data_IF_211553551778
#
_entry.id   IF_211553551778
#
_cell.length_a   1.000
_cell.length_b   1.000
_cell.length_c   1.000
_cell.angle_alpha   90.00
_cell.angle_beta   90.00
_cell.angle_gamma   90.00
#
_symmetry.space_group_name_H-M   'P 1'
#
loop_
_entity.id
_entity.type
_entity.pdbx_description
1 polymer ?
#
# COMPACT_ATOMS: atom_id res chain seq x y z
N UNK A 1 -6.17 -23.41 -44.70
CA UNK A 1 -6.30 -22.02 -45.03
C UNK A 1 -6.30 -21.44 -44.07
N UNK A 2 -5.53 -20.62 -42.99
CA UNK A 2 -4.78 -20.24 -42.25
C UNK A 2 -5.39 -18.66 -42.20
N UNK A 3 -6.70 -18.33 -41.65
CA UNK A 3 -7.42 -17.21 -41.44
C UNK A 3 -6.58 -15.99 -40.11
N UNK A 4 -5.44 -15.48 -40.27
CA UNK A 4 -4.67 -14.85 -39.40
C UNK A 4 -5.50 -13.73 -39.08
N UNK A 5 -5.86 -13.95 -37.38
CA UNK A 5 -6.76 -12.66 -36.97
C UNK A 5 -5.49 -11.75 -36.99
N UNK A 6 -6.38 -10.00 -37.37
CA UNK A 6 -5.87 -9.42 -37.24
C UNK A 6 -4.85 -8.76 -36.20
N UNK A 7 -3.81 -7.99 -36.01
CA UNK A 7 -3.49 -7.31 -35.00
C UNK A 7 -4.39 -6.39 -34.15
N UNK A 8 -4.62 -6.21 -33.09
CA UNK A 8 -5.57 -5.20 -31.97
C UNK A 8 -5.08 -4.66 -32.20
N UNK A 9 -6.11 -3.32 -32.50
CA UNK A 9 -6.02 -1.54 -32.92
C UNK A 9 -4.85 -0.85 -31.72
N UNK A 10 -3.38 -1.00 -32.44
CA UNK A 10 -2.62 -0.04 -31.59
C UNK A 10 -2.48 1.57 -33.14
N UNK A 11 -2.73 2.51 -32.07
CA UNK A 11 -2.41 3.55 -33.52
C UNK A 11 -1.29 3.93 -32.98
N UNK A 12 -1.01 3.34 -35.12
CA UNK A 12 0.96 3.76 -35.14
C UNK A 12 0.67 4.67 -35.63
N UNK A 13 1.61 6.13 -34.76
CA UNK A 13 1.48 7.38 -35.66
C UNK A 13 2.47 7.03 -36.35
N UNK A 14 2.45 7.92 -37.38
CA UNK A 14 3.64 7.99 -38.70
C UNK A 14 4.68 8.57 -37.75
N UNK A 15 5.84 7.89 -38.56
CA UNK A 15 7.08 8.12 -38.12
C UNK A 15 7.87 8.12 -39.30
N UNK A 16 8.90 9.20 -39.09
CA UNK A 16 9.71 9.76 -40.23
C UNK A 16 11.07 8.26 -40.12
N UNK A 17 11.68 8.30 -39.01
CA UNK A 17 12.37 7.29 -38.63
C UNK A 17 11.85 6.16 -37.80
N UNK A 18 13.27 5.03 -37.83
CA UNK A 18 12.76 3.70 -37.16
C UNK A 18 13.32 3.85 -35.49
N UNK A 19 13.73 5.00 -34.95
CA UNK A 19 14.01 5.75 -33.63
C UNK A 19 12.97 6.44 -33.30
N UNK A 20 12.21 7.37 -34.32
CA UNK A 20 10.91 7.89 -33.98
C UNK A 20 9.86 6.72 -33.48
N UNK A 21 9.98 5.48 -34.83
CA UNK A 21 8.59 4.71 -34.82
C UNK A 21 9.16 3.92 -33.23
N UNK A 22 9.81 3.55 -32.66
CA UNK A 22 9.98 3.52 -31.65
C UNK A 22 9.74 4.06 -30.34
N UNK A 23 10.07 4.94 -30.15
CA UNK A 23 9.90 6.50 -29.19
C UNK A 23 8.10 6.70 -29.15
N UNK A 24 7.68 6.60 -30.24
CA UNK A 24 6.08 7.17 -29.97
C UNK A 24 5.75 5.59 -29.32
N UNK A 25 5.29 4.81 -30.77
CA UNK A 25 4.32 3.65 -30.26
C UNK A 25 5.30 2.31 -29.60
N UNK A 26 6.20 2.74 -28.56
CA UNK A 26 6.58 1.80 -28.00
C UNK A 26 7.32 2.44 -26.57
N UNK A 27 8.09 3.39 -26.69
CA UNK A 27 8.91 4.06 -25.36
C UNK A 27 7.79 4.89 -24.17
N UNK A 28 7.32 5.88 -25.19
CA UNK A 28 6.23 6.84 -24.61
C UNK A 28 4.86 5.83 -23.89
N UNK A 29 4.20 4.84 -24.44
CA UNK A 29 2.97 4.49 -23.96
C UNK A 29 3.55 3.50 -22.88
N UNK A 30 4.45 2.77 -22.93
CA UNK A 30 5.31 2.02 -22.14
C UNK A 30 5.66 3.23 -20.48
N UNK A 31 6.06 4.10 -20.62
CA UNK A 31 6.59 5.04 -19.87
C UNK A 31 5.42 5.77 -19.09
N UNK A 32 4.42 5.91 -19.89
CA UNK A 32 2.91 6.54 -19.65
C UNK A 32 2.32 5.74 -18.80
N UNK A 33 2.19 4.31 -18.83
CA UNK A 33 1.60 2.94 -18.29
C UNK A 33 2.55 3.13 -17.05
N UNK A 34 4.05 2.84 -17.26
CA UNK A 34 4.42 2.92 -15.99
C UNK A 34 4.19 4.15 -14.62
N UNK A 35 3.88 5.68 -15.06
CA UNK A 35 3.57 6.59 -14.73
C UNK A 35 2.24 6.24 -13.69
N UNK A 36 1.34 6.19 -14.88
CA UNK A 36 -0.18 5.35 -14.16
C UNK A 36 0.21 4.42 -13.67
N UNK A 37 1.08 3.17 -13.37
CA UNK A 37 0.85 2.70 -12.66
C UNK A 37 1.28 2.90 -10.93
N UNK A 38 2.52 3.52 -10.75
CA UNK A 38 2.66 4.25 -10.16
C UNK A 38 2.08 5.19 -9.07
N UNK A 39 1.29 5.81 -10.11
CA UNK A 39 0.43 6.69 -9.66
C UNK A 39 -0.96 6.22 -8.77
N UNK A 40 -1.58 5.32 -9.56
CA UNK A 40 -2.21 4.23 -8.87
C UNK A 40 -1.63 3.51 -7.63
N UNK A 41 -0.53 2.83 -7.63
CA UNK A 41 0.75 3.42 -6.80
C UNK A 41 0.10 3.46 -5.96
N UNK A 42 1.19 4.95 -5.35
CA UNK A 42 1.30 5.56 -4.36
C UNK A 42 0.19 6.70 -4.19
N UNK A 43 -1.34 6.55 -4.53
CA UNK A 43 -2.76 6.86 -4.32
C UNK A 43 -2.56 7.34 -2.69
N UNK A 44 -3.69 8.39 -2.77
CA UNK A 44 -3.68 8.79 -1.04
C UNK A 44 -4.03 7.42 -0.11
N UNK A 45 -4.69 6.25 -0.62
CA UNK A 45 -5.13 5.71 0.08
C UNK A 45 -4.39 4.81 0.22
N UNK A 46 -3.02 4.25 0.11
CA UNK A 46 -1.77 4.08 0.40
C UNK A 46 -1.19 4.45 1.10
N UNK A 47 -1.27 6.25 0.72
CA UNK A 47 -0.83 7.03 1.70
C UNK A 47 -1.22 7.14 3.25
N UNK A 48 -2.41 6.91 3.31
CA UNK A 48 -3.16 6.69 4.38
C UNK A 48 -2.99 5.24 5.22
N UNK A 49 -2.59 4.00 4.28
CA UNK A 49 -2.09 3.07 4.63
C UNK A 49 -0.65 2.89 5.40
N UNK A 50 0.04 3.58 4.06
CA UNK A 50 1.30 3.70 5.01
C UNK A 50 1.53 4.26 6.31
N UNK A 51 0.87 5.61 6.66
CA UNK A 51 0.78 6.22 7.84
C UNK A 51 0.14 5.39 9.20
N UNK A 52 -0.59 4.27 8.54
CA UNK A 52 -0.81 3.48 9.67
C UNK A 52 0.14 2.56 10.17
N UNK A 53 1.33 2.26 9.56
CA UNK A 53 2.54 1.54 10.16
C UNK A 53 3.47 1.81 11.19
N UNK A 54 2.81 2.84 11.38
CA UNK A 54 3.27 3.71 13.21
C UNK A 54 3.08 2.59 13.87
N UNK A 55 1.81 2.21 14.28
CA UNK A 55 0.95 1.28 14.45
C UNK A 55 1.69 -0.02 14.91
N UNK A 56 3.23 -0.27 14.07
CA UNK A 56 3.79 -1.52 13.80
C UNK A 56 5.05 -1.35 15.48
N UNK A 57 5.09 -2.02 16.19
CA UNK A 57 5.45 -1.59 17.47
C UNK A 57 7.29 -1.55 17.37
N UNK A 58 7.70 -1.72 15.79
CA UNK A 58 9.05 -1.90 15.64
C UNK A 58 9.48 -0.23 15.40
N UNK A 59 8.60 0.29 14.82
CA UNK A 59 8.45 1.58 14.32
C UNK A 59 7.78 2.61 14.98
N UNK A 60 7.12 2.64 16.29
CA UNK A 60 6.28 3.44 17.03
C UNK A 60 7.12 4.25 17.77
N UNK A 61 8.40 3.99 18.19
CA UNK A 61 9.21 4.82 19.07
C UNK A 61 10.01 6.60 18.83
N UNK A 62 9.75 6.33 17.04
CA UNK A 62 9.95 7.88 16.49
C UNK A 62 9.16 8.60 16.46
N UNK A 63 7.94 8.29 16.06
CA UNK A 63 6.32 8.64 15.50
C UNK A 63 5.83 9.32 16.49
N UNK A 64 4.95 10.13 15.96
CA UNK A 64 3.99 10.80 16.74
C UNK A 64 2.61 11.18 16.90
N UNK A 65 1.37 11.14 16.86
CA UNK A 65 -0.22 10.73 16.83
C UNK A 65 -0.22 12.03 15.41
N UNK A 66 0.38 12.76 15.68
CA UNK A 66 -0.08 13.57 14.57
C UNK A 66 -0.01 13.29 12.84
N UNK A 67 0.98 12.52 12.80
CA UNK A 67 1.76 11.52 11.91
C UNK A 67 0.35 10.42 11.60
N UNK A 68 -0.44 10.18 12.33
CA UNK A 68 -1.58 9.52 12.09
C UNK A 68 -2.76 9.64 11.74
N UNK A 69 -2.83 11.27 12.53
CA UNK A 69 -4.30 11.79 12.41
C UNK A 69 -4.94 11.80 10.89
N UNK A 70 -4.37 12.03 10.01
CA UNK A 70 -4.93 11.85 8.53
C UNK A 70 -5.69 10.82 7.90
N UNK A 71 -5.08 9.45 8.69
CA UNK A 71 -5.39 8.15 8.67
C UNK A 71 -6.57 7.60 10.13
N UNK A 72 -6.82 8.76 10.47
CA UNK A 72 -8.04 8.53 11.42
C UNK A 72 -9.06 9.17 10.96
N UNK A 73 -8.78 9.99 10.30
CA UNK A 73 -9.90 10.89 9.55
C UNK A 73 -10.43 9.73 8.30
N UNK A 74 -9.43 9.44 7.75
CA UNK A 74 -10.05 8.98 6.95
C UNK A 74 -10.65 7.46 6.57
N UNK A 75 -10.24 6.60 7.93
CA UNK A 75 -10.85 5.87 8.62
C UNK A 75 -12.00 5.39 9.20
N UNK A 76 -11.72 6.98 9.73
CA UNK A 76 -13.24 7.23 10.74
C UNK A 76 -14.54 6.46 10.71
N UNK A 77 -14.67 6.04 9.14
CA UNK A 77 -16.36 5.46 9.28
C UNK A 77 -16.12 4.05 9.66
N UNK A 78 -14.89 3.17 9.72
CA UNK A 78 -14.42 1.79 10.00
C UNK A 78 -14.29 1.63 11.67
N UNK A 79 -13.97 2.96 12.30
CA UNK A 79 -13.77 2.93 13.87
C UNK A 79 -15.10 2.71 14.75
N UNK A 80 -14.82 2.09 15.58
CA UNK A 80 -16.15 1.24 16.93
C UNK A 80 -16.73 3.03 17.73
N UNK A 81 -15.70 3.64 17.93
CA UNK A 81 -16.10 5.55 17.98
C UNK A 81 -14.53 6.09 17.73
N UNK A 82 -14.36 7.35 17.36
CA UNK A 82 -13.30 7.92 16.75
C UNK A 82 -13.00 8.90 18.43
N UNK A 83 -13.35 8.94 19.39
CA UNK A 83 -13.17 9.30 20.47
C UNK A 83 -12.00 8.31 21.65
N UNK A 84 -11.17 9.41 22.15
CA UNK A 84 -10.28 9.19 22.60
C UNK A 84 -9.42 8.14 22.36
N UNK A 85 -8.77 8.80 20.66
CA UNK A 85 -7.89 7.43 19.93
C UNK A 85 -6.53 8.18 20.83
N UNK A 86 -6.42 9.42 20.58
CA UNK A 86 -5.20 9.94 21.08
C UNK A 86 -4.39 9.38 22.40
N UNK A 87 -5.41 9.08 23.15
CA UNK A 87 -5.08 8.93 24.76
C UNK A 87 -4.97 7.05 24.12
N UNK A 88 -5.57 6.16 23.54
CA UNK A 88 -5.35 4.90 23.23
C UNK A 88 -3.99 4.93 22.87
N UNK A 89 -3.79 5.44 21.58
CA UNK A 89 -1.86 6.00 21.00
C UNK A 89 -1.10 5.60 22.02
N UNK A 90 -1.55 6.79 22.86
CA UNK A 90 -0.29 7.34 24.00
C UNK A 90 -0.23 5.74 24.90
N UNK A 91 -1.54 5.48 25.65
CA UNK A 91 -1.23 3.64 26.13
C UNK A 91 0.02 2.77 25.09
N UNK A 92 -0.75 2.33 24.28
CA UNK A 92 -0.41 1.63 23.02
C UNK A 92 1.41 1.83 23.26
N UNK A 93 1.62 3.06 22.56
CA UNK A 93 2.85 3.31 22.77
C UNK A 93 4.01 3.21 23.78
N UNK A 94 3.13 3.65 24.73
CA UNK A 94 3.95 3.01 26.21
C UNK A 94 4.15 2.19 26.73
N UNK A 95 3.16 0.74 26.34
CA UNK A 95 3.21 -0.59 26.21
C UNK A 95 4.32 -1.09 25.77
N UNK A 96 4.70 -0.90 24.27
CA UNK A 96 5.91 -1.39 23.42
C UNK A 96 6.86 -0.69 23.87
N UNK A 97 6.45 0.06 24.08
CA UNK A 97 8.28 0.99 24.72
C UNK A 97 8.87 0.62 26.04
N UNK A 98 7.84 -0.22 26.80
CA UNK A 98 8.51 -1.06 28.32
C UNK A 98 8.60 -2.41 27.97
N UNK A 99 8.51 -2.81 26.72
CA UNK A 99 9.20 -3.85 26.14
C UNK A 99 10.36 -4.16 25.43
N UNK A 100 11.06 -4.46 25.59
CA UNK A 100 12.11 -4.83 25.15
C UNK A 100 11.77 -5.10 23.53
N UNK A 101 12.76 -4.16 23.01
CA UNK A 101 13.00 -4.04 21.30
C UNK A 101 12.88 -5.27 20.11
N UNK A 102 13.57 -6.33 21.14
CA UNK A 102 13.32 -8.10 19.89
C UNK A 102 11.72 -8.79 20.59
N UNK A 103 11.10 -8.23 21.44
CA UNK A 103 10.35 -8.45 22.09
C UNK A 103 8.87 -7.97 21.00
N UNK A 104 9.07 -6.73 20.36
CA UNK A 104 7.78 -5.66 19.57
C UNK A 104 7.59 -6.87 18.14
N UNK A 105 6.59 -6.79 18.08
CA UNK A 105 6.13 -6.85 16.59
C UNK A 105 6.76 -5.99 15.35
N UNK A 106 7.65 -6.90 14.25
CA UNK A 106 8.30 -6.21 13.41
C UNK A 106 7.14 -6.15 12.21
N UNK A 107 6.09 -6.50 12.36
CA UNK A 107 5.10 -6.98 10.63
C UNK A 107 3.63 -6.47 11.54
N UNK A 108 2.65 -6.12 10.85
CA UNK A 108 1.09 -5.89 10.93
C UNK A 108 0.77 -6.92 11.37
N UNK A 109 0.65 -8.15 10.88
CA UNK A 109 0.17 -9.17 10.95
C UNK A 109 0.01 -9.75 12.64
N UNK A 110 1.60 -9.57 13.36
CA UNK A 110 1.64 -9.86 14.88
C UNK A 110 1.57 -8.77 15.84
N UNK A 111 1.84 -7.71 15.25
CA UNK A 111 0.94 -6.20 15.59
C UNK A 111 -0.45 -6.70 16.33
N UNK A 112 -1.43 -7.23 14.91
CA UNK A 112 -2.80 -7.21 15.29
C UNK A 112 -2.92 -8.35 15.60
N UNK A 113 -2.42 -9.56 15.80
CA UNK A 113 -2.74 -10.88 16.61
C UNK A 113 -2.38 -10.38 18.13
N UNK A 114 -1.30 -9.39 18.37
CA UNK A 114 -1.14 -9.45 19.93
C UNK A 114 -1.29 -8.27 20.17
N UNK A 115 -1.74 -7.56 19.54
CA UNK A 115 -3.23 -6.43 20.34
C UNK A 115 -4.13 -6.81 20.99
N UNK A 116 -4.57 -6.27 21.93
CA UNK A 116 -5.64 -6.79 22.86
C UNK A 116 -6.46 -5.95 22.41
N UNK A 117 -7.69 -6.36 21.66
CA UNK A 117 -8.98 -5.71 21.24
C UNK A 117 -10.05 -4.82 22.25
N UNK A 118 -10.14 -5.71 23.45
CA UNK A 118 -10.84 -4.87 24.84
C UNK A 118 -10.05 -4.08 25.23
N UNK A 119 -8.60 -3.67 25.20
CA UNK A 119 -7.94 -2.35 25.45
C UNK A 119 -7.59 -1.44 24.43
N UNK A 120 -7.43 -1.81 23.55
CA UNK A 120 -6.75 -1.54 22.04
C UNK A 120 -7.80 -1.78 20.94
N UNK A 121 -9.49 -1.34 20.94
CA UNK A 121 -10.27 -1.71 19.87
C UNK A 121 -9.86 -1.00 18.85
N UNK A 122 -9.67 0.80 18.81
CA UNK A 122 -9.69 1.16 17.29
C UNK A 122 -7.85 1.37 16.88
N UNK A 123 -6.63 1.16 17.65
CA UNK A 123 -6.03 0.40 17.13
C UNK A 123 -5.81 -1.28 16.55
N UNK A 124 -6.31 -1.63 17.09
CA UNK A 124 -6.34 -2.86 17.01
C UNK A 124 -7.21 -3.20 15.08
N UNK A 125 -8.70 -2.11 15.31
CA UNK A 125 -8.98 -2.02 13.40
C UNK A 125 -8.48 -1.35 12.76
N UNK A 126 -7.44 0.04 13.00
CA UNK A 126 -6.58 0.14 12.05
C UNK A 126 -5.58 -0.63 11.71
N UNK A 127 -4.69 -1.39 12.78
CA UNK A 127 -4.13 -2.59 12.34
C UNK A 127 -4.45 -3.53 11.58
N UNK A 128 -5.83 -4.18 11.79
CA UNK A 128 -6.57 -4.68 10.66
C UNK A 128 -6.60 -4.07 9.80
N UNK A 129 -7.02 -3.14 9.25
CA UNK A 129 -7.03 -2.23 7.84
C UNK A 129 -5.60 -2.37 7.29
N UNK A 130 -4.41 -2.23 7.92
CA UNK A 130 -3.44 -2.21 7.59
C UNK A 130 -2.93 -2.92 7.00
N UNK A 131 -3.18 -4.48 7.69
CA UNK A 131 -3.05 -6.00 7.78
C UNK A 131 -3.34 -6.57 6.74
N UNK A 132 -4.88 -5.99 5.72
CA UNK A 132 -5.55 -6.36 4.69
C UNK A 132 -5.22 -5.99 3.68
N UNK A 133 -4.64 -4.51 3.35
CA UNK A 133 -4.06 -3.90 2.28
C UNK A 133 -2.66 -4.73 1.74
N UNK A 134 -2.76 -4.73 0.56
CA UNK A 134 -1.72 -5.22 -0.32
C UNK A 134 -0.84 -3.87 -0.42
N UNK A 135 0.15 -3.33 0.54
CA UNK A 135 0.91 -2.32 0.72
C UNK A 135 1.72 -2.50 -0.29
N UNK A 136 2.31 -4.18 -0.80
CA UNK A 136 3.01 -4.11 -1.80
C UNK A 136 2.37 -4.75 -2.88
N UNK A 137 2.52 -4.94 -4.41
CA UNK A 137 2.56 -5.63 -5.29
C UNK A 137 3.93 -6.21 -4.83
N UNK A 138 3.85 -7.24 -4.22
CA UNK A 138 4.28 -8.46 -4.45
C UNK A 138 4.03 -9.20 -5.31
N UNK A 139 3.57 -8.87 -6.99
CA UNK A 139 2.87 -10.00 -7.57
C UNK A 139 3.67 -11.42 -7.66
N UNK A 140 2.90 -12.12 -7.21
CA UNK A 140 3.20 -13.57 -6.84
C UNK A 140 3.52 -13.92 -8.36
N UNK A 141 4.71 -14.20 -8.53
CA UNK A 141 5.43 -14.72 -10.36
C UNK A 141 4.37 -15.82 -10.91
N UNK A 142 3.00 -14.98 -11.08
CA UNK A 142 2.11 -16.07 -11.98
C UNK A 142 1.11 -14.81 -11.97
N UNK A 143 1.26 -14.88 -13.50
CA UNK A 143 1.12 -15.19 -15.01
C UNK A 143 1.93 -13.95 -16.08
N UNK A 144 3.33 -14.84 -16.44
CA UNK A 144 3.56 -14.24 -17.92
C UNK A 144 4.23 -15.17 -18.67
N UNK A 145 3.40 -16.73 -18.59
CA UNK A 145 3.73 -17.94 -19.41
C UNK A 145 2.95 -17.81 -20.59
N UNK A 146 3.13 -16.52 -21.09
CA UNK A 146 2.47 -16.24 -22.59
C UNK A 146 3.37 -15.44 -23.32
N UNK A 147 4.60 -15.02 -23.15
CA UNK A 147 5.21 -14.54 -24.41
C UNK A 147 6.34 -15.74 -25.37
N UNK A 148 5.56 -16.21 -26.02
CA UNK A 148 6.17 -16.29 -27.33
C UNK A 148 6.54 -15.81 -28.51
N UNK A 149 7.60 -14.90 -28.29
CA UNK A 149 8.10 -13.77 -29.56
C UNK A 149 8.55 -15.77 -30.08
#
# INVERSE_FOLDING_TARGET
>A
MRGVGRPMYRPNAPAQTPEEYYRVNLFIPIMDHFIISLTNQFSAHQWMAYNVSILVPSMIEHKSFDDLKDSITFYEAYLPSPNLIKEEFQLYKRKWLNEAIEDRPDNAIDAYVRCNGTFFPKIKVLLQIYATLPMTTTTGERSFSTLKL
#
